data_IF_098875375885
#
_entry.id   IF_098875375885
#
_cell.length_a   1.000
_cell.length_b   1.000
_cell.length_c   1.000
_cell.angle_alpha   90.00
_cell.angle_beta   90.00
_cell.angle_gamma   90.00
#
_symmetry.space_group_name_H-M   'P 1'
#
loop_
_entity.id
_entity.type
_entity.pdbx_description
1 polymer ?
#
# COMPACT_ATOMS: atom_id res chain seq x y z
N UNK A 1 15.68 24.44 42.60
CA UNK A 1 16.59 26.32 42.56
C UNK A 1 16.89 26.47 40.90
N UNK A 2 16.20 26.47 39.91
CA UNK A 2 16.31 27.21 38.73
C UNK A 2 15.14 26.71 37.84
N UNK A 3 14.12 27.93 37.30
CA UNK A 3 13.45 28.16 37.01
C UNK A 3 13.35 28.26 35.55
N UNK A 4 12.09 28.13 35.19
CA UNK A 4 11.67 28.17 33.68
C UNK A 4 11.55 29.91 33.31
N UNK A 5 11.17 30.26 32.47
CA UNK A 5 11.01 31.38 31.23
C UNK A 5 12.68 32.88 31.27
N UNK A 6 12.68 33.46 30.15
CA UNK A 6 11.18 33.61 29.00
C UNK A 6 12.17 33.88 27.68
N UNK A 7 10.85 34.04 27.09
CA UNK A 7 10.06 33.87 25.83
C UNK A 7 10.04 35.75 25.63
N UNK A 8 10.63 36.44 24.80
CA UNK A 8 10.07 37.40 24.47
C UNK A 8 10.82 37.22 22.52
N UNK A 9 9.98 37.80 21.50
CA UNK A 9 10.40 38.03 20.23
C UNK A 9 9.77 39.25 20.04
N UNK A 10 10.70 40.09 19.54
CA UNK A 10 9.70 41.39 18.76
C UNK A 10 8.95 40.96 17.85
N UNK A 11 7.74 42.05 18.00
CA UNK A 11 6.79 42.24 17.04
C UNK A 11 7.69 43.57 16.27
N UNK A 12 6.66 43.22 15.09
CA UNK A 12 6.29 44.58 13.93
C UNK A 12 7.58 44.65 13.16
N UNK A 13 7.78 44.20 11.84
CA UNK A 13 8.26 45.03 10.68
C UNK A 13 7.17 44.71 9.67
N UNK A 14 6.06 45.60 9.22
CA UNK A 14 5.50 45.56 7.67
C UNK A 14 5.55 45.42 6.50
N UNK A 15 5.73 44.37 6.02
CA UNK A 15 6.01 44.36 4.81
C UNK A 15 4.89 44.41 3.58
N UNK A 16 4.86 45.40 2.65
CA UNK A 16 3.54 45.71 1.95
C UNK A 16 3.26 44.28 1.05
N UNK A 17 2.14 44.09 1.12
CA UNK A 17 1.37 43.02 0.18
C UNK A 17 1.43 43.50 -1.39
N UNK A 18 2.21 42.91 -2.24
CA UNK A 18 1.72 42.76 -3.39
C UNK A 18 0.10 42.55 -4.38
N UNK A 19 -0.06 43.85 -4.58
CA UNK A 19 -1.52 43.57 -5.36
C UNK A 19 -1.42 42.51 -6.64
N UNK A 20 -2.38 42.03 -6.82
CA UNK A 20 -3.44 41.02 -7.89
C UNK A 20 -2.39 40.62 -9.15
N UNK A 21 -2.71 39.09 -9.06
CA UNK A 21 -3.34 38.60 -10.22
C UNK A 21 -3.58 37.15 -10.04
N UNK A 22 -4.51 36.44 -10.82
CA UNK A 22 -5.18 35.48 -10.64
C UNK A 22 -5.20 34.15 -9.76
N UNK A 23 -6.06 34.35 -8.50
CA UNK A 23 -6.82 33.67 -7.87
C UNK A 23 -8.08 32.57 -9.13
N UNK A 24 -7.85 31.63 -9.92
CA UNK A 24 -8.59 30.43 -9.85
C UNK A 24 -9.01 29.61 -8.92
N UNK A 25 -10.50 29.93 -7.90
CA UNK A 25 -10.69 29.32 -7.19
C UNK A 25 -11.09 28.07 -7.77
N UNK A 26 -11.02 26.80 -6.91
CA UNK A 26 -11.08 25.61 -7.18
C UNK A 26 -12.00 25.77 -6.37
N UNK A 27 -13.90 25.61 -6.43
CA UNK A 27 -14.60 25.04 -5.61
C UNK A 27 -14.84 23.27 -5.74
N UNK A 28 -14.86 22.76 -5.15
CA UNK A 28 -15.18 20.91 -5.51
C UNK A 28 -16.83 20.90 -5.30
N UNK A 29 -17.64 20.41 -6.10
CA UNK A 29 -18.67 20.14 -6.35
C UNK A 29 -19.03 19.02 -5.68
N UNK A 30 -20.17 20.24 -4.13
CA UNK A 30 -20.90 19.56 -3.12
C UNK A 30 -21.82 18.34 -3.65
N UNK A 31 -21.61 17.27 -2.67
CA UNK A 31 -22.81 15.95 -3.42
C UNK A 31 -23.42 15.04 -4.27
N UNK A 32 -22.98 13.89 -4.32
CA UNK A 32 -23.76 12.82 -4.98
C UNK A 32 -23.26 11.85 -5.43
N UNK A 33 -23.41 10.76 -5.39
CA UNK A 33 -23.39 9.31 -6.20
C UNK A 33 -23.60 9.59 -7.29
N UNK A 34 -23.03 9.39 -8.42
CA UNK A 34 -23.47 9.01 -9.75
C UNK A 34 -23.11 7.29 -9.62
N UNK A 35 -23.76 6.43 -8.96
CA UNK A 35 -23.70 4.99 -9.14
C UNK A 35 -24.07 4.49 -10.60
N UNK A 36 -23.44 3.90 -11.00
CA UNK A 36 -23.92 3.08 -12.36
C UNK A 36 -24.80 2.05 -12.76
N UNK A 37 -25.59 2.74 -12.37
CA UNK A 37 -27.33 2.35 -12.59
C UNK A 37 -28.07 3.73 -12.94
N UNK A 38 -27.91 4.30 -13.99
CA UNK A 38 -29.05 4.26 -14.95
C UNK A 38 -29.62 4.70 -15.96
N UNK A 39 -29.33 3.57 -16.81
CA UNK A 39 -29.60 3.89 -17.95
C UNK A 39 -31.16 4.35 -18.60
N UNK A 40 -30.87 4.90 -19.46
CA UNK A 40 -32.58 4.94 -20.31
C UNK A 40 -33.74 5.94 -19.83
N UNK A 41 -33.55 7.44 -20.07
CA UNK A 41 -34.32 8.06 -20.16
C UNK A 41 -34.12 10.22 -19.66
N UNK A 42 -33.89 10.13 -21.34
CA UNK A 42 -34.21 11.64 -21.34
C UNK A 42 -34.59 12.06 -22.54
N UNK A 43 -35.84 11.70 -22.78
CA UNK A 43 -36.80 12.05 -23.95
C UNK A 43 -37.81 13.22 -23.31
N UNK A 44 -37.54 14.36 -23.77
CA UNK A 44 -38.80 14.97 -23.55
C UNK A 44 -39.01 16.16 -22.50
N UNK A 45 -38.24 17.09 -22.68
CA UNK A 45 -38.46 18.62 -22.41
C UNK A 45 -38.53 19.80 -23.65
N UNK A 46 -39.35 20.14 -24.05
CA UNK A 46 -39.83 21.32 -24.70
C UNK A 46 -39.33 21.87 -25.72
N UNK A 47 -39.64 22.11 -26.50
CA UNK A 47 -40.23 23.10 -27.86
C UNK A 47 -40.28 24.73 -27.12
N UNK A 48 -39.34 25.77 -26.93
CA UNK A 48 -39.50 26.90 -27.71
C UNK A 48 -38.29 27.73 -27.27
N UNK A 49 -37.71 28.14 -29.13
CA UNK A 49 -37.32 29.25 -29.09
C UNK A 49 -35.85 30.00 -28.08
N UNK A 50 -34.61 29.34 -28.26
CA UNK A 50 -33.60 30.13 -28.91
C UNK A 50 -32.20 29.55 -29.16
N UNK A 51 -31.81 29.18 -29.87
CA UNK A 51 -30.07 29.20 -30.96
C UNK A 51 -29.29 28.61 -29.60
N UNK A 52 -29.10 27.50 -29.52
CA UNK A 52 -27.92 27.28 -28.27
C UNK A 52 -27.06 26.58 -29.52
N UNK A 53 -25.95 26.81 -30.07
CA UNK A 53 -25.13 25.98 -30.68
C UNK A 53 -24.42 24.98 -29.69
N UNK A 54 -25.38 23.82 -29.75
CA UNK A 54 -24.67 22.65 -29.25
C UNK A 54 -23.18 22.28 -30.56
N UNK A 55 -22.08 22.78 -30.08
CA UNK A 55 -21.01 23.02 -30.82
C UNK A 55 -20.76 21.20 -30.55
N UNK A 56 -21.09 20.38 -31.65
CA UNK A 56 -20.62 19.58 -32.40
C UNK A 56 -19.30 19.50 -32.70
N UNK A 57 -18.56 18.69 -31.96
CA UNK A 57 -16.77 18.66 -31.13
C UNK A 57 -16.87 17.91 -32.62
N UNK A 58 -16.02 18.50 -33.62
CA UNK A 58 -15.50 17.92 -34.87
C UNK A 58 -14.22 17.34 -34.58
N UNK A 59 -14.17 15.95 -34.53
CA UNK A 59 -13.23 15.44 -34.21
C UNK A 59 -12.96 14.41 -35.36
N UNK A 60 -13.20 15.45 -36.14
CA UNK A 60 -12.83 15.32 -38.07
C UNK A 60 -11.65 16.43 -38.06
N UNK A 61 -10.21 15.78 -38.26
CA UNK A 61 -9.20 16.72 -38.86
C UNK A 61 -8.47 17.25 -38.64
N UNK A 62 -7.76 16.79 -37.46
CA UNK A 62 -6.19 17.67 -37.17
C UNK A 62 -5.40 16.59 -36.49
N UNK A 63 -5.54 15.34 -36.80
CA UNK A 63 -4.49 14.52 -36.29
C UNK A 63 -3.24 14.85 -36.97
N UNK A 64 -2.63 16.21 -37.25
CA UNK A 64 -1.35 16.66 -37.02
C UNK A 64 -0.52 15.60 -36.40
N UNK A 65 0.22 14.66 -37.14
CA UNK A 65 1.43 13.25 -36.78
C UNK A 65 1.89 13.68 -35.31
N UNK A 66 0.82 13.06 -34.50
CA UNK A 66 1.75 13.14 -33.44
C UNK A 66 2.73 11.76 -33.28
N UNK A 67 3.68 11.53 -33.92
CA UNK A 67 4.79 10.94 -34.05
C UNK A 67 5.67 11.04 -32.72
N UNK A 68 5.18 11.87 -31.54
CA UNK A 68 5.84 11.33 -30.47
C UNK A 68 5.20 9.63 -29.75
N UNK A 69 6.68 8.73 -30.08
CA UNK A 69 6.74 7.69 -29.91
C UNK A 69 6.04 7.48 -28.08
N UNK A 70 4.56 7.29 -27.97
CA UNK A 70 4.22 7.08 -26.60
C UNK A 70 4.36 5.65 -26.29
N UNK A 71 4.31 4.62 -27.33
CA UNK A 71 4.73 3.57 -26.25
C UNK A 71 6.19 3.47 -26.17
N UNK A 72 7.83 4.18 -26.76
CA UNK A 72 8.67 3.91 -25.67
C UNK A 72 8.46 4.25 -24.34
N UNK A 73 7.92 5.79 -24.03
CA UNK A 73 7.65 6.43 -22.73
C UNK A 73 7.00 5.33 -21.39
N UNK A 74 5.74 4.46 -22.44
CA UNK A 74 5.17 3.06 -21.99
C UNK A 74 5.94 2.19 -21.72
N UNK A 75 6.69 1.90 -22.67
CA UNK A 75 7.68 0.35 -22.59
C UNK A 75 9.04 0.88 -21.17
N UNK A 76 9.14 2.26 -21.12
CA UNK A 76 10.80 3.26 -20.42
C UNK A 76 9.60 2.56 -18.87
N UNK A 77 8.51 3.40 -18.25
CA UNK A 77 7.89 3.62 -17.48
C UNK A 77 7.47 2.21 -17.22
N UNK A 78 6.73 0.70 -17.71
CA UNK A 78 6.65 -0.56 -17.86
C UNK A 78 8.27 -0.95 -16.72
N UNK A 79 9.19 -0.97 -17.17
CA UNK A 79 10.50 -1.59 -16.82
C UNK A 79 10.38 -0.92 -15.60
N UNK A 80 10.50 0.14 -15.39
CA UNK A 80 10.78 0.99 -13.89
C UNK A 80 9.79 0.46 -12.96
N UNK A 81 8.06 0.13 -13.40
CA UNK A 81 6.92 -0.25 -12.69
C UNK A 81 7.19 -1.68 -12.55
N UNK A 82 7.67 -2.35 -13.15
CA UNK A 82 8.31 -4.56 -12.68
C UNK A 82 9.40 -4.23 -11.95
N UNK A 83 10.51 -3.05 -11.73
CA UNK A 83 11.50 -3.01 -11.17
C UNK A 83 10.75 -2.77 -9.40
N UNK A 84 9.71 -1.54 -9.28
CA UNK A 84 9.23 -1.07 -8.15
C UNK A 84 8.06 -1.90 -7.99
N UNK A 85 7.68 -3.28 -8.76
CA UNK A 85 7.03 -4.03 -7.96
C UNK A 85 7.37 -5.17 -7.08
N UNK A 86 8.94 -5.31 -8.08
CA UNK A 86 9.15 -6.47 -7.53
C UNK A 86 9.91 -5.91 -6.01
N UNK A 87 10.85 -5.19 -5.89
CA UNK A 87 11.35 -4.51 -4.80
C UNK A 87 10.00 -4.17 -3.81
N UNK A 88 9.54 -3.61 -4.09
CA UNK A 88 8.05 -3.46 -2.64
C UNK A 88 7.15 -4.57 -2.35
N UNK A 89 7.41 -5.82 -3.62
CA UNK A 89 6.39 -6.88 -2.69
C UNK A 89 7.91 -8.17 -2.46
N UNK A 90 8.74 -7.62 -2.47
CA UNK A 90 9.80 -7.93 -1.49
C UNK A 90 10.05 -7.42 0.32
N UNK A 91 9.59 -6.45 -0.02
CA UNK A 91 9.86 -5.80 1.33
C UNK A 91 8.26 -5.66 2.04
N UNK A 92 7.26 -5.96 1.53
CA UNK A 92 6.14 -6.36 2.09
C UNK A 92 6.28 -7.56 2.37
N UNK A 93 6.52 -8.86 1.57
CA UNK A 93 6.39 -10.45 2.25
C UNK A 93 7.73 -10.37 3.46
N UNK A 94 8.99 -9.06 3.48
CA UNK A 94 9.90 -9.19 4.58
C UNK A 94 9.04 -9.13 5.62
N UNK A 95 7.66 -8.18 5.51
CA UNK A 95 7.68 -7.02 7.14
C UNK A 95 6.35 -8.14 7.47
N UNK A 96 5.54 -8.58 6.50
CA UNK A 96 4.64 -9.71 7.10
C UNK A 96 5.53 -11.33 7.48
N UNK A 97 6.27 -11.48 7.41
CA UNK A 97 7.29 -12.60 7.83
C UNK A 97 7.96 -11.98 9.46
N UNK A 98 8.17 -10.91 9.08
CA UNK A 98 8.90 -9.92 10.68
C UNK A 98 7.68 -9.82 11.51
N UNK A 99 6.51 -9.49 11.15
CA UNK A 99 5.36 -9.48 12.10
C UNK A 99 5.19 -10.95 12.47
N UNK A 100 4.82 -12.06 11.38
CA UNK A 100 4.70 -13.03 11.92
C UNK A 100 5.93 -14.12 12.61
N UNK A 101 6.94 -13.30 12.95
CA UNK A 101 8.24 -13.94 14.00
C UNK A 101 7.89 -13.86 15.43
N UNK A 102 7.19 -12.05 15.56
CA UNK A 102 6.36 -11.60 16.72
C UNK A 102 5.56 -12.51 17.18
N UNK A 103 4.81 -12.69 16.32
CA UNK A 103 3.00 -14.16 16.92
C UNK A 103 4.07 -15.31 16.93
N UNK A 104 4.99 -15.82 16.43
CA UNK A 104 5.47 -16.84 16.83
C UNK A 104 6.22 -16.83 18.53
N UNK A 105 7.38 -15.78 18.46
CA UNK A 105 7.63 -15.70 19.71
C UNK A 105 6.50 -16.04 20.84
N UNK A 106 5.57 -15.04 20.35
CA UNK A 106 4.62 -15.03 21.67
C UNK A 106 4.14 -16.38 22.02
N UNK A 107 3.61 -17.11 20.80
CA UNK A 107 3.49 -18.39 20.90
C UNK A 107 4.31 -19.51 21.74
N UNK A 108 5.72 -19.12 21.64
CA UNK A 108 6.54 -20.04 21.81
C UNK A 108 6.74 -19.99 23.80
N UNK A 109 6.11 -18.24 23.80
CA UNK A 109 6.65 -18.31 25.82
C UNK A 109 5.52 -18.80 26.27
N UNK A 110 4.14 -18.87 25.44
CA UNK A 110 3.05 -19.82 26.14
C UNK A 110 3.49 -21.13 26.32
N UNK A 111 4.01 -21.92 25.00
CA UNK A 111 4.22 -23.16 25.02
C UNK A 111 5.57 -23.43 26.78
N UNK A 112 6.61 -22.71 26.33
CA UNK A 112 7.47 -23.29 27.40
C UNK A 112 7.18 -22.92 28.83
N UNK A 113 5.77 -21.94 29.36
CA UNK A 113 5.85 -21.41 30.36
C UNK A 113 4.31 -22.52 30.82
N UNK A 114 3.54 -23.01 29.73
CA UNK A 114 2.37 -24.46 30.43
C UNK A 114 3.12 -25.38 30.65
N UNK A 115 4.58 -26.00 30.00
CA UNK A 115 5.69 -26.84 30.29
C UNK A 115 6.18 -26.11 31.62
N UNK A 116 6.47 -25.25 32.14
CA UNK A 116 6.87 -24.93 33.61
C UNK A 116 5.87 -25.22 34.89
N UNK A 117 4.30 -24.91 34.30
CA UNK A 117 3.54 -25.18 35.03
C UNK A 117 3.17 -26.65 35.28
N UNK A 118 3.34 -27.35 34.43
CA UNK A 118 3.23 -28.78 34.10
C UNK A 118 3.88 -29.64 35.31
N UNK A 119 5.03 -29.09 35.04
CA UNK A 119 6.45 -29.65 35.78
C UNK A 119 6.39 -29.23 37.19
N UNK A 120 5.72 -27.56 37.52
CA UNK A 120 5.86 -27.54 39.00
C UNK A 120 4.54 -28.23 39.64
N UNK A 121 3.41 -28.47 38.89
CA UNK A 121 2.34 -29.39 39.58
C UNK A 121 2.54 -30.32 40.51
N UNK A 122 3.87 -31.16 39.85
CA UNK A 122 4.20 -32.47 40.56
C UNK A 122 5.29 -31.81 41.19
N UNK A 123 5.34 -30.62 42.16
CA UNK A 123 6.51 -30.78 43.07
C UNK A 123 6.08 -30.69 44.51
N UNK A 124 4.73 -30.03 44.78
CA UNK A 124 4.54 -30.06 45.81
C UNK A 124 4.40 -28.62 46.28
N UNK A 125 5.02 -27.48 46.23
CA UNK A 125 5.71 -26.18 46.42
C UNK A 125 4.65 -25.70 46.11
N UNK A 126 3.84 -24.82 47.27
CA UNK A 126 2.78 -24.09 46.75
C UNK A 126 3.04 -22.45 45.87
N UNK A 127 4.16 -21.76 46.65
CA UNK A 127 4.85 -20.54 46.03
C UNK A 127 5.23 -21.02 44.45
N UNK A 128 5.89 -22.07 44.17
CA UNK A 128 6.18 -22.04 42.80
C UNK A 128 5.32 -22.49 41.63
N UNK A 129 4.26 -23.22 42.29
CA UNK A 129 3.05 -22.86 41.39
C UNK A 129 2.32 -21.90 41.39
N UNK A 130 2.61 -21.22 41.99
CA UNK A 130 1.59 -19.85 42.26
C UNK A 130 2.38 -18.82 40.83
N UNK A 131 3.83 -19.21 41.11
CA UNK A 131 4.58 -18.30 40.33
C UNK A 131 4.71 -18.87 38.65
N UNK A 132 4.48 -19.78 38.49
CA UNK A 132 3.72 -20.61 37.48
C UNK A 132 3.20 -20.58 36.85
N UNK A 133 1.89 -20.48 37.24
CA UNK A 133 0.45 -19.81 36.77
C UNK A 133 0.94 -18.47 36.67
N UNK A 134 1.39 -17.25 37.66
CA UNK A 134 1.58 -16.20 36.91
C UNK A 134 2.23 -16.17 35.60
N UNK A 135 3.12 -17.01 35.84
CA UNK A 135 4.14 -16.38 33.85
C UNK A 135 3.53 -17.54 32.97
N UNK A 136 2.46 -18.24 33.36
CA UNK A 136 1.86 -18.57 32.26
C UNK A 136 0.60 -17.73 31.62
N UNK A 137 -0.03 -17.18 32.93
CA UNK A 137 -0.90 -15.62 32.69
C UNK A 137 -0.59 -14.65 31.69
N UNK A 138 1.03 -14.51 32.34
CA UNK A 138 1.56 -13.35 31.13
C UNK A 138 2.11 -13.42 29.73
N UNK A 139 2.20 -14.83 29.83
CA UNK A 139 2.57 -15.29 28.60
C UNK A 139 1.68 -15.40 27.26
N UNK A 140 0.40 -16.18 27.99
CA UNK A 140 -0.80 -15.72 27.47
C UNK A 140 -1.26 -14.20 26.84
N UNK A 141 -0.89 -13.20 27.32
CA UNK A 141 -1.31 -11.95 27.31
C UNK A 141 -0.30 -11.46 26.42
N UNK A 142 0.57 -11.75 26.47
CA UNK A 142 1.92 -11.35 25.83
C UNK A 142 2.16 -12.13 24.06
N UNK A 143 1.27 -13.13 24.46
CA UNK A 143 0.87 -13.86 23.13
C UNK A 143 -0.39 -13.61 22.28
N UNK A 144 -1.29 -13.45 22.87
CA UNK A 144 -2.29 -11.99 22.74
C UNK A 144 -2.24 -10.48 21.93
N UNK A 145 -1.41 -10.43 22.72
CA UNK A 145 -0.95 -8.81 22.29
C UNK A 145 -0.29 -9.04 20.82
N UNK A 146 0.26 -10.11 20.90
CA UNK A 146 1.50 -10.08 20.11
C UNK A 146 0.03 -10.36 18.36
N UNK A 147 -0.71 -10.88 18.76
CA UNK A 147 -1.41 -11.23 17.50
C UNK A 147 -2.69 -10.43 17.54
N UNK A 148 -3.03 -9.50 18.36
CA UNK A 148 -4.06 -8.44 18.23
C UNK A 148 -3.26 -7.31 17.57
N UNK A 149 -2.06 -6.97 17.47
CA UNK A 149 -1.32 -6.03 16.84
C UNK A 149 -1.46 -6.66 15.19
N UNK A 150 -0.88 -7.91 15.15
CA UNK A 150 -0.81 -8.49 13.65
C UNK A 150 -1.90 -8.17 13.12
N UNK A 151 -3.23 -8.28 13.59
CA UNK A 151 -4.43 -7.91 13.10
C UNK A 151 -4.68 -7.11 12.84
N UNK A 152 -3.94 -5.83 13.13
CA UNK A 152 -4.04 -4.90 13.62
C UNK A 152 -5.54 -3.68 14.13
N UNK A 153 -5.73 -4.96 15.29
CA UNK A 153 -6.10 -4.35 16.47
C UNK A 153 -5.78 -3.38 17.19
N UNK A 154 -6.23 -2.43 17.21
CA UNK A 154 -5.65 -1.30 17.94
C UNK A 154 -5.00 0.15 17.04
N UNK A 155 -5.16 1.38 17.14
CA UNK A 155 -4.88 2.85 16.59
C UNK A 155 -3.17 2.60 16.10
N UNK A 156 -2.50 2.16 15.86
CA UNK A 156 -1.03 2.24 16.21
C UNK A 156 -0.59 3.13 14.47
N UNK A 157 0.27 3.59 14.46
CA UNK A 157 1.27 4.12 13.50
C UNK A 157 2.21 3.23 12.87
N UNK A 158 2.16 2.31 13.36
CA UNK A 158 3.07 1.16 12.42
C UNK A 158 1.63 0.00 11.51
N UNK A 159 0.65 0.37 11.89
CA UNK A 159 -0.72 -0.44 11.72
C UNK A 159 -1.13 0.51 9.87
N UNK A 160 -1.34 1.78 10.75
CA UNK A 160 -1.52 2.65 9.65
C UNK A 160 -0.67 2.83 8.24
N UNK A 161 0.73 2.87 8.63
CA UNK A 161 1.67 2.60 7.62
C UNK A 161 1.68 1.47 6.89
N UNK A 162 1.52 0.12 7.30
CA UNK A 162 1.25 -1.42 6.64
C UNK A 162 0.08 -0.83 5.76
N UNK A 163 -1.27 -0.43 6.35
CA UNK A 163 -2.47 -0.12 5.39
C UNK A 163 -2.05 0.47 4.12
N UNK A 164 -1.30 1.79 4.36
CA UNK A 164 -0.95 2.38 2.69
C UNK A 164 -0.02 1.69 2.24
N UNK A 165 1.17 0.57 2.69
CA UNK A 165 2.16 -0.12 1.98
C UNK A 165 1.23 -1.16 0.88
N UNK A 166 0.32 -1.95 1.74
CA UNK A 166 -0.58 -2.62 1.21
C UNK A 166 -1.33 -1.81 0.04
N UNK A 167 -2.32 -0.99 0.49
CA UNK A 167 -2.72 -0.08 -1.02
C UNK A 167 -1.98 0.11 -2.24
N UNK A 168 -0.70 0.68 -1.59
CA UNK A 168 0.55 1.26 -3.06
C UNK A 168 0.00 -0.44 -3.65
N UNK A 169 0.02 -1.49 -3.41
CA UNK A 169 0.61 -2.74 -3.73
C UNK A 169 -0.73 -3.26 -4.67
N UNK A 170 -1.59 -2.32 -3.89
CA UNK A 170 -2.92 -2.71 -4.98
C UNK A 170 -2.87 -2.20 -6.07
N UNK A 171 -2.82 -0.99 -6.31
CA UNK A 171 -2.06 0.10 -7.27
C UNK A 171 -1.35 -0.25 -8.17
N UNK A 172 0.02 -1.19 -7.46
CA UNK A 172 0.84 -1.87 -8.68
C UNK A 172 -0.16 -3.40 -9.46
N UNK A 173 -0.55 -3.43 -8.63
CA UNK A 173 -1.32 -4.94 -9.49
C UNK A 173 -2.26 -4.30 -10.67
N UNK A 174 -2.93 -3.17 -10.59
CA UNK A 174 -3.81 -3.10 -10.81
C UNK A 174 -3.34 -2.25 -12.22
N UNK A 175 -2.25 -1.50 -12.44
CA UNK A 175 -1.77 -1.02 -13.19
C UNK A 175 -1.17 -1.93 -13.94
N UNK A 176 -0.83 -3.17 -14.12
CA UNK A 176 0.12 -4.40 -14.21
C UNK A 176 -1.06 -4.86 -15.16
N UNK A 177 -2.15 -5.24 -14.70
CA UNK A 177 -3.76 -5.38 -14.75
C UNK A 177 -3.74 -4.77 -16.64
N UNK A 178 -3.65 -3.69 -16.24
CA UNK A 178 -4.34 -2.32 -17.30
C UNK A 178 -3.39 -2.55 -18.50
N UNK A 179 -2.24 -2.52 -18.11
CA UNK A 179 -0.92 -2.59 -18.79
C UNK A 179 -1.14 -3.71 -19.51
N UNK A 180 -1.32 -5.03 -19.39
CA UNK A 180 -1.85 -6.48 -19.80
C UNK A 180 -2.88 -5.70 -20.82
N UNK A 181 -4.11 -5.33 -20.64
CA UNK A 181 -5.39 -4.87 -21.47
C UNK A 181 -4.76 -3.81 -22.51
N UNK A 182 -3.87 -3.01 -22.14
CA UNK A 182 -3.60 -1.60 -23.46
C UNK A 182 -2.59 -2.63 -24.12
N UNK A 183 -2.06 -3.91 -24.25
CA UNK A 183 -1.16 -4.51 -25.06
C UNK A 183 -2.12 -5.33 -26.03
N UNK A 184 -3.15 -5.92 -25.44
CA UNK A 184 -3.57 -6.02 -26.44
C UNK A 184 -5.28 -5.40 -27.21
N UNK A 185 -5.56 -4.17 -26.55
CA UNK A 185 -5.78 -3.00 -27.66
C UNK A 185 -4.60 -2.65 -28.71
N UNK A 186 -3.27 -1.86 -28.44
CA UNK A 186 -2.17 -2.51 -29.34
C UNK A 186 -2.23 -3.67 -30.34
N UNK A 187 -2.28 -4.54 -29.85
CA UNK A 187 -2.60 -5.82 -30.68
C UNK A 187 -3.30 -5.26 -31.85
N UNK A 188 -4.83 -5.59 -31.47
CA UNK A 188 -6.02 -5.42 -32.31
C UNK A 188 -5.93 -4.04 -33.16
N UNK A 189 -5.95 -2.57 -32.48
CA UNK A 189 -5.75 -1.46 -33.24
C UNK A 189 -4.16 -1.93 -34.42
N UNK A 190 -3.24 -2.01 -34.62
CA UNK A 190 -2.35 -2.99 -35.52
C UNK A 190 -2.64 -3.93 -36.15
N UNK A 191 -3.69 -4.44 -35.78
CA UNK A 191 -4.40 -5.68 -36.77
C UNK A 191 -4.99 -4.82 -37.93
N UNK A 192 -5.85 -4.25 -37.67
CA UNK A 192 -7.08 -3.81 -37.95
C UNK A 192 -6.20 -2.08 -39.04
N UNK A 193 -5.36 -2.20 -38.51
CA UNK A 193 -4.35 -0.62 -39.32
C UNK A 193 -3.75 -1.42 -40.70
N UNK A 194 -3.23 -2.93 -40.39
CA UNK A 194 -2.50 -3.70 -41.15
C UNK A 194 -3.48 -3.81 -42.38
N UNK A 195 -4.58 -4.50 -41.79
CA UNK A 195 -5.86 -4.77 -42.81
C UNK A 195 -6.37 -3.56 -43.85
N UNK A 196 -6.53 -2.12 -43.12
CA UNK A 196 -6.85 -0.99 -43.73
C UNK A 196 -5.62 -1.07 -44.53
N UNK A 197 -4.07 -0.58 -44.19
CA UNK A 197 -2.66 -0.74 -45.55
C UNK A 197 -3.18 -1.78 -46.55
N UNK A 198 -3.56 -3.07 -46.24
CA UNK A 198 -3.38 -3.46 -47.27
C UNK A 198 -4.53 -3.17 -48.50
N UNK A 199 -5.92 -2.95 -47.82
CA UNK A 199 -7.00 -2.80 -48.78
C UNK A 199 -6.73 -1.61 -50.08
N UNK A 200 -6.34 -0.49 -48.85
CA UNK A 200 -5.71 0.52 -49.60
C UNK A 200 -4.25 0.25 -50.54
N UNK A 201 -3.75 -0.35 -50.57
CA UNK A 201 -2.15 -1.11 -51.23
C UNK A 201 -3.27 -2.03 -52.78
N UNK A 202 -4.47 -2.22 -52.05
CA UNK A 202 -4.77 -3.21 -53.31
C UNK A 202 -5.86 -2.83 -54.18
N UNK A 203 -6.04 -0.93 -53.73
CA UNK A 203 -6.69 -0.28 -54.47
C UNK A 203 -8.48 -0.36 -54.17
N UNK A 204 -9.09 -0.95 -52.94
CA UNK A 204 -10.40 -1.99 -52.58
C UNK A 204 -10.79 -0.62 -53.03
N UNK A 205 -12.17 -0.65 -53.61
CA UNK A 205 -13.40 0.23 -53.79
C UNK A 205 -13.70 1.03 -52.21
N UNK A 206 -13.65 2.45 -52.24
CA UNK A 206 -14.07 3.31 -51.25
C UNK A 206 -15.19 2.83 -50.88
N UNK A 207 -16.38 2.18 -51.20
CA UNK A 207 -17.59 1.75 -50.44
C UNK A 207 -17.25 0.60 -49.41
N UNK A 208 -16.37 -0.36 -49.73
CA UNK A 208 -15.71 -1.52 -48.47
C UNK A 208 -14.91 -1.03 -47.89
N UNK A 209 -14.09 -0.21 -48.18
CA UNK A 209 -12.81 0.69 -47.25
C UNK A 209 -13.39 1.07 -46.13
N UNK A 210 -14.44 2.53 -46.47
CA UNK A 210 -14.47 3.22 -45.49
C UNK A 210 -15.05 2.63 -44.11
N UNK A 211 -15.94 1.12 -44.27
CA UNK A 211 -16.08 0.34 -42.97
C UNK A 211 -15.19 -0.13 -41.96
N UNK A 212 -14.16 -0.19 -42.49
CA UNK A 212 -12.61 -0.98 -42.20
C UNK A 212 -11.78 -0.02 -41.55
N UNK A 213 -12.12 1.29 -42.13
CA UNK A 213 -11.20 2.38 -41.81
C UNK A 213 -12.36 3.02 -40.04
N UNK A 214 -13.55 3.28 -40.21
CA UNK A 214 -14.33 3.34 -39.08
C UNK A 214 -13.88 2.11 -37.88
N UNK A 215 -13.97 0.92 -38.30
CA UNK A 215 -13.63 0.05 -37.34
C UNK A 215 -12.03 0.25 -36.77
N UNK A 216 -11.37 0.52 -37.94
CA UNK A 216 -10.13 1.09 -37.81
C UNK A 216 -9.61 2.28 -35.91
N UNK A 217 -10.45 3.52 -36.33
CA UNK A 217 -10.54 4.49 -35.54
C UNK A 217 -11.40 4.15 -33.98
N UNK A 218 -12.36 3.62 -34.41
CA UNK A 218 -12.75 2.86 -33.17
C UNK A 218 -11.55 2.01 -32.08
N UNK A 219 -10.87 0.90 -32.74
CA UNK A 219 -9.96 0.84 -31.88
C UNK A 219 -8.72 1.44 -31.21
N UNK A 220 -8.25 2.55 -32.24
CA UNK A 220 -6.95 3.54 -32.04
C UNK A 220 -7.71 4.41 -30.85
N UNK A 221 -9.04 5.07 -30.63
CA UNK A 221 -9.52 5.94 -29.79
C UNK A 221 -9.20 4.88 -28.35
N UNK A 222 -10.13 3.40 -28.39
CA UNK A 222 -9.85 3.11 -27.04
C UNK A 222 -8.47 2.40 -26.70
N UNK A 223 -7.65 2.49 -27.47
CA UNK A 223 -5.91 2.07 -27.56
C UNK A 223 -5.30 3.33 -27.18
N UNK A 224 -5.49 4.74 -27.36
CA UNK A 224 -5.14 5.81 -27.20
C UNK A 224 -5.81 6.72 -25.76
N UNK A 225 -7.06 5.91 -25.18
CA UNK A 225 -7.62 6.25 -23.89
C UNK A 225 -6.74 5.39 -23.11
N UNK A 226 -6.82 3.86 -23.11
CA UNK A 226 -5.96 3.10 -22.04
C UNK A 226 -4.87 3.41 -22.48
N UNK A 227 -4.02 3.88 -23.09
CA UNK A 227 -3.04 4.25 -23.22
C UNK A 227 -2.61 5.78 -22.30
N UNK A 228 -3.49 6.41 -22.24
CA UNK A 228 -3.53 7.58 -21.39
C UNK A 228 -3.46 7.33 -19.83
N UNK A 229 -4.44 6.78 -19.33
CA UNK A 229 -5.02 6.12 -18.02
C UNK A 229 -3.57 5.19 -17.61
N UNK A 230 -3.09 4.21 -18.40
CA UNK A 230 -1.66 3.39 -18.01
C UNK A 230 -0.51 4.08 -17.94
N UNK A 231 -0.43 5.51 -18.73
CA UNK A 231 0.44 6.30 -18.54
C UNK A 231 0.48 7.24 -17.73
N UNK A 232 -1.10 7.51 -16.76
CA UNK A 232 -1.13 8.46 -15.68
C UNK A 232 -0.38 7.70 -14.37
N UNK A 233 -1.08 6.49 -14.66
CA UNK A 233 -1.13 5.36 -13.38
C UNK A 233 0.43 4.90 -13.25
N UNK A 234 1.39 4.68 -13.93
CA UNK A 234 2.70 4.56 -14.01
C UNK A 234 3.29 5.51 -13.24
N UNK A 235 3.27 6.80 -13.88
CA UNK A 235 3.69 8.17 -13.16
C UNK A 235 3.46 8.44 -12.05
N UNK A 236 2.02 8.00 -11.53
CA UNK A 236 1.86 7.96 -10.00
C UNK A 236 2.99 6.70 -9.44
N UNK A 237 2.65 5.70 -9.84
CA UNK A 237 3.73 4.42 -8.96
C UNK A 237 4.95 5.05 -8.94
N UNK A 238 5.94 5.63 -9.95
CA UNK A 238 7.12 5.96 -10.07
C UNK A 238 7.33 7.27 -9.31
N UNK A 239 6.71 8.11 -9.61
CA UNK A 239 6.53 9.34 -8.15
C UNK A 239 6.59 8.99 -6.75
N UNK A 240 5.83 8.09 -6.63
CA UNK A 240 5.76 7.71 -4.77
C UNK A 240 6.12 6.85 -4.34
N UNK A 241 6.60 5.56 -5.70
CA UNK A 241 7.62 4.53 -4.53
C UNK A 241 8.57 4.79 -4.03
N UNK A 242 9.72 5.69 -3.69
CA UNK A 242 10.54 6.38 -3.09
C UNK A 242 10.18 6.62 -1.55
N UNK A 243 8.72 7.23 -1.51
CA UNK A 243 7.70 7.53 -0.13
C UNK A 243 7.39 6.04 0.37
N UNK A 244 6.73 5.24 -0.46
CA UNK A 244 6.95 4.09 0.39
C UNK A 244 7.30 3.07 0.12
N UNK A 245 8.63 2.98 -0.26
CA UNK A 245 9.92 2.66 -0.24
C UNK A 245 10.55 2.93 1.81
N UNK A 246 10.40 4.04 1.90
CA UNK A 246 10.98 4.36 3.31
C UNK A 246 9.72 4.11 4.15
N UNK A 247 8.33 4.21 3.91
CA UNK A 247 7.14 3.71 4.72
C UNK A 247 7.53 2.66 5.10
N UNK A 248 7.87 1.33 4.01
CA UNK A 248 8.23 0.00 4.55
C UNK A 248 9.41 0.21 6.07
N UNK A 249 10.41 1.18 5.48
CA UNK A 249 11.57 1.10 6.79
C UNK A 249 11.10 1.21 7.80
N UNK A 250 10.30 2.67 7.85
CA UNK A 250 9.50 3.14 8.85
C UNK A 250 9.05 1.92 9.31
N UNK A 251 8.03 1.30 8.74
CA UNK A 251 7.04 0.48 9.57
C UNK A 251 7.95 -0.67 9.90
N UNK A 252 9.01 -1.12 9.47
CA UNK A 252 10.14 -2.20 10.41
C UNK A 252 10.66 -1.53 11.27
N UNK A 253 11.17 -0.44 11.67
CA UNK A 253 11.74 0.03 12.94
C UNK A 253 9.76 0.40 13.98
N UNK A 254 9.18 0.97 13.68
CA UNK A 254 7.67 0.98 14.52
C UNK A 254 7.13 -0.03 14.69
N UNK A 255 7.40 -1.10 14.14
CA UNK A 255 6.53 -2.77 14.65
C UNK A 255 7.72 -2.82 15.68
N UNK A 256 9.22 -2.87 15.52
CA UNK A 256 10.12 -3.44 16.41
C UNK A 256 10.01 -2.64 17.82
N UNK A 257 10.63 -1.24 17.63
CA UNK A 257 9.88 -0.61 18.99
C UNK A 257 9.09 -0.47 19.61
N UNK A 258 7.44 -0.27 19.07
CA UNK A 258 6.40 -0.88 19.80
C UNK A 258 6.18 -2.44 20.33
N UNK A 259 7.00 -3.43 19.65
CA UNK A 259 7.31 -4.43 20.24
C UNK A 259 7.69 -4.93 21.75
N UNK A 260 9.23 -4.32 20.95
CA UNK A 260 10.30 -4.53 22.38
C UNK A 260 9.86 -3.03 23.48
N UNK A 261 8.90 -2.30 23.11
CA UNK A 261 8.85 -1.51 24.60
C UNK A 261 7.47 -1.97 25.12
N UNK A 262 6.64 -2.84 24.28
CA UNK A 262 5.23 -3.84 25.02
C UNK A 262 6.07 -4.57 25.92
N UNK A 263 7.12 -5.64 25.67
CA UNK A 263 7.86 -6.72 25.63
C UNK A 263 8.59 -6.17 27.48
N UNK A 264 9.18 -4.41 27.46
CA UNK A 264 9.79 -4.39 28.53
C UNK A 264 8.78 -3.62 29.67
N UNK A 265 7.53 -3.23 29.31
CA UNK A 265 6.66 -3.08 30.52
C UNK A 265 6.13 -4.07 30.88
N UNK A 266 5.54 -5.58 29.82
CA UNK A 266 5.20 -6.48 30.79
C UNK A 266 5.78 -7.57 31.11
N UNK A 267 7.50 -7.75 30.72
CA UNK A 267 8.42 -8.53 30.72
C UNK A 267 9.72 -8.09 32.60
N UNK A 268 9.05 -7.08 33.26
CA UNK A 268 9.51 -7.31 34.16
C UNK A 268 9.67 -8.26 35.62
N UNK A 269 8.66 -9.63 35.10
CA UNK A 269 8.44 -10.42 36.01
C UNK A 269 9.44 -11.47 35.38
N UNK A 270 9.28 -11.89 34.40
CA UNK A 270 10.53 -12.58 33.35
C UNK A 270 12.15 -12.34 33.66
N UNK A 271 11.99 -11.10 33.66
CA UNK A 271 13.41 -10.81 34.47
C UNK A 271 13.74 -11.16 35.42
N UNK A 272 12.66 -10.44 36.37
CA UNK A 272 12.57 -11.00 38.13
C UNK A 272 13.28 -12.94 37.90
N UNK A 273 12.19 -13.63 37.27
CA UNK A 273 12.55 -14.92 36.97
C UNK A 273 13.81 -15.25 36.93
N UNK A 274 14.16 -15.14 35.79
CA UNK A 274 15.79 -14.90 35.27
C UNK A 274 16.74 -14.86 36.42
N UNK A 275 16.21 -13.26 36.77
CA UNK A 275 17.81 -13.11 37.74
C UNK A 275 17.71 -13.86 39.03
N UNK A 276 16.18 -14.22 39.87
CA UNK A 276 16.35 -14.39 40.84
C UNK A 276 16.30 -16.09 40.67
N UNK A 277 16.52 -16.80 39.44
CA UNK A 277 15.95 -18.46 39.22
C UNK A 277 17.45 -18.89 38.82
N UNK A 278 18.17 -18.20 37.61
CA UNK A 278 18.90 -18.42 37.35
C UNK A 278 20.13 -18.93 37.30
N UNK A 279 20.66 -18.01 38.49
CA UNK A 279 21.89 -18.42 39.15
C UNK A 279 21.78 -20.05 39.82
N UNK A 280 20.75 -20.05 40.95
CA UNK A 280 20.66 -21.15 41.97
C UNK A 280 20.11 -22.47 40.81
N UNK A 281 19.62 -22.35 39.60
CA UNK A 281 19.38 -23.72 38.72
C UNK A 281 20.94 -23.84 38.70
N UNK A 282 21.33 -23.14 37.55
CA UNK A 282 22.91 -23.61 37.07
C UNK A 282 23.24 -24.46 37.85
N UNK A 283 23.11 -23.34 39.72
CA UNK A 283 24.31 -24.65 40.50
C UNK A 283 23.34 -25.84 40.68
N UNK A 284 22.23 -25.66 40.95
CA UNK A 284 21.57 -27.10 41.29
C UNK A 284 22.15 -28.69 39.77
N UNK A 285 22.08 -28.25 38.68
CA UNK A 285 22.53 -28.69 37.15
C UNK A 285 23.88 -28.81 37.49
N UNK A 286 24.86 -28.29 37.54
CA UNK A 286 26.30 -28.30 38.03
C UNK A 286 26.39 -29.07 38.72
N UNK A 287 25.82 -28.88 40.18
CA UNK A 287 25.91 -29.77 41.33
C UNK A 287 25.61 -31.28 41.46
N UNK A 288 24.16 -31.48 40.64
CA UNK A 288 23.61 -32.91 40.77
C UNK A 288 23.26 -33.79 39.43
N UNK A 289 23.95 -32.83 38.50
CA UNK A 289 23.46 -33.58 36.79
C UNK A 289 24.79 -33.79 36.34
N UNK A 290 25.77 -32.22 36.54
CA UNK A 290 27.32 -32.66 35.96
C UNK A 290 27.95 -32.11 37.25
N UNK A 291 27.96 -33.34 38.44
CA UNK A 291 29.12 -33.12 39.46
C UNK A 291 30.67 -32.42 38.93
N UNK A 292 31.25 -32.05 39.38
CA UNK A 292 32.79 -31.46 38.83
C UNK A 292 32.92 -33.05 39.04
N UNK A 293 34.12 -33.54 37.95
CA UNK A 293 35.30 -34.72 37.85
C UNK A 293 35.87 -35.04 38.76
N UNK A 294 35.73 -35.45 39.68
CA UNK A 294 36.80 -35.85 40.68
C UNK A 294 38.42 -35.79 40.45
#
# INVERSE_FOLDING_TARGET
MMTFADSDGPRDGAVPAPADQTATHWRPCARGWCSARQSASCVRILWRHSVMACSCFCWKRNFARLDRTPLKEYDENKQKVVAIEGHVSKLVRSLDQFQNSWVRIGELMVLFAKELQQTTVGEGNAERREQADRIASLAQTVSEEMRNHHLGEGEHGSTRLLQYVKEFQSRLRECRERSARLEKLAKDYDARRAVVSDKEQAKTEEKKLAPLRDLMYEAESRFREAEADVLQRQKFIITHAPLITNACLICFAAIESERVQFLAEKSTDFYRLRDDQLRPTLHSIETEVFPPLS
#
